data_IF_113912312739
#
_entry.id   IF_113912312739
#
_cell.length_a   1.000
_cell.length_b   1.000
_cell.length_c   1.000
_cell.angle_alpha   90.00
_cell.angle_beta   90.00
_cell.angle_gamma   90.00
#
_symmetry.space_group_name_H-M   'P 1'
#
loop_
_entity.id
_entity.type
_entity.pdbx_description
1 polymer ?
#
# COMPACT_ATOMS: atom_id res chain seq x y z
N UNK A 1 -15.92 -14.32 14.64
CA UNK A 1 -14.59 -14.19 14.13
C UNK A 1 -15.07 -13.59 11.98
N UNK A 2 -14.24 -12.42 12.39
CA UNK A 2 -14.40 -11.71 11.05
C UNK A 2 -13.53 -12.19 10.13
N UNK A 3 -13.91 -12.43 9.08
CA UNK A 3 -13.08 -13.47 8.11
C UNK A 3 -12.34 -12.29 7.05
N UNK A 4 -10.67 -12.71 6.90
CA UNK A 4 -10.57 -12.14 5.83
C UNK A 4 -10.65 -12.43 4.35
N UNK A 5 -10.66 -11.70 3.38
CA UNK A 5 -10.40 -10.28 3.68
C UNK A 5 -11.72 -9.45 3.69
N UNK A 6 -11.54 -8.00 4.45
CA UNK A 6 -12.59 -7.19 4.78
C UNK A 6 -12.87 -6.43 3.86
N UNK A 7 -14.32 -5.65 3.65
CA UNK A 7 -15.12 -5.11 2.55
C UNK A 7 -14.95 -3.46 3.19
N UNK A 8 -13.91 -2.95 3.86
CA UNK A 8 -13.45 -1.86 4.12
C UNK A 8 -12.99 -0.89 3.20
N UNK A 9 -13.87 0.35 3.30
CA UNK A 9 -13.41 1.70 2.40
C UNK A 9 -12.30 1.76 2.44
N UNK A 10 -11.26 2.42 1.29
CA UNK A 10 -10.19 3.14 1.57
C UNK A 10 -10.48 4.55 1.36
N UNK A 11 -10.24 5.32 2.01
CA UNK A 11 -9.68 6.66 2.02
C UNK A 11 -9.42 7.73 1.28
N UNK A 12 -7.42 7.03 1.31
CA UNK A 12 -6.65 8.10 0.39
C UNK A 12 -5.13 7.05 -0.19
N UNK A 13 -4.94 7.10 -0.72
CA UNK A 13 -3.78 6.64 -1.03
C UNK A 13 -2.30 7.78 -0.59
N UNK A 14 -1.67 6.79 -0.21
CA UNK A 14 -1.05 8.06 0.63
C UNK A 14 1.01 7.81 -0.62
N UNK A 15 0.71 6.55 -0.72
CA UNK A 15 1.93 5.98 -1.44
C UNK A 15 1.64 4.86 -2.88
N UNK A 16 2.50 4.59 -3.46
CA UNK A 16 2.48 3.46 -3.95
C UNK A 16 2.11 2.17 -3.27
N UNK A 17 2.67 1.86 -2.29
CA UNK A 17 2.46 0.64 -1.71
C UNK A 17 1.70 1.11 -0.04
N UNK A 18 1.08 2.27 -0.03
CA UNK A 18 0.52 2.82 1.83
C UNK A 18 -0.72 3.56 1.06
N UNK A 19 -1.75 3.08 2.05
CA UNK A 19 -3.31 3.24 1.36
C UNK A 19 -3.63 3.70 3.41
N UNK A 20 -4.83 4.74 3.15
CA UNK A 20 -5.70 4.80 4.44
C UNK A 20 -6.67 4.54 4.40
N UNK A 21 -7.26 3.75 5.02
CA UNK A 21 -8.57 3.11 5.01
C UNK A 21 -9.47 3.16 6.25
N UNK A 22 -10.64 2.97 6.06
CA UNK A 22 -11.69 3.49 7.09
C UNK A 22 -11.62 2.22 7.89
N UNK A 23 -11.53 2.34 9.29
CA UNK A 23 -11.63 1.57 10.01
C UNK A 23 -12.56 1.48 11.33
N UNK A 24 -14.10 1.96 11.04
CA UNK A 24 -15.23 1.96 12.19
C UNK A 24 -15.20 0.99 13.34
N UNK A 25 -14.34 -0.04 13.28
CA UNK A 25 -14.04 -0.18 14.44
C UNK A 25 -12.72 0.06 15.91
N UNK A 26 -12.61 1.47 15.28
CA UNK A 26 -11.81 2.26 16.12
C UNK A 26 -12.78 3.03 17.08
N UNK A 27 -12.33 2.77 18.28
CA UNK A 27 -12.91 3.12 19.55
C UNK A 27 -12.75 5.16 19.70
N UNK A 28 -13.46 5.45 19.85
CA UNK A 28 -13.40 6.94 20.44
C UNK A 28 -12.22 7.45 21.75
N UNK A 29 -11.49 8.41 21.73
CA UNK A 29 -11.39 9.32 20.62
C UNK A 29 -10.34 8.79 19.73
N UNK A 30 -10.23 7.78 19.07
CA UNK A 30 -9.21 7.47 17.89
C UNK A 30 -10.32 7.72 16.68
N UNK A 31 -9.13 8.31 15.52
CA UNK A 31 -9.74 8.19 14.25
C UNK A 31 -10.21 6.79 14.03
N UNK A 32 -11.32 7.00 13.25
CA UNK A 32 -11.70 5.91 12.40
C UNK A 32 -11.14 5.26 11.29
N UNK A 33 -9.96 5.50 11.19
CA UNK A 33 -9.11 5.22 9.72
C UNK A 33 -7.60 4.39 10.44
N UNK A 34 -7.36 3.71 9.33
CA UNK A 34 -5.78 3.31 9.76
C UNK A 34 -4.53 3.62 8.76
N UNK A 35 -3.39 3.65 8.59
CA UNK A 35 -2.73 3.13 7.64
C UNK A 35 -2.40 1.61 7.07
N UNK A 36 -2.85 1.18 5.84
CA UNK A 36 -2.00 0.14 5.75
C UNK A 36 -0.76 0.12 4.58
N UNK A 37 0.07 -0.36 4.85
CA UNK A 37 1.21 -0.80 3.47
C UNK A 37 1.26 -2.53 3.45
N UNK A 38 1.61 -2.38 2.06
CA UNK A 38 1.30 -3.59 1.14
C UNK A 38 2.65 -4.13 1.27
N UNK A 39 2.45 -5.28 1.95
CA UNK A 39 3.49 -6.72 2.17
C UNK A 39 4.09 -7.32 1.10
N UNK A 40 5.33 -7.40 1.31
CA UNK A 40 6.39 -8.02 0.14
C UNK A 40 6.57 -7.39 -0.87
N UNK A 41 6.46 -6.24 -1.08
CA UNK A 41 6.80 -5.01 -2.25
C UNK A 41 7.77 -3.98 -1.28
N UNK A 42 8.87 -3.54 -2.76
CA UNK A 42 9.56 -2.35 -2.28
C UNK A 42 8.94 -1.46 -3.47
N UNK A 43 8.36 -0.09 -3.36
CA UNK A 43 8.40 1.00 -4.51
C UNK A 43 9.41 1.71 -3.67
N UNK A 44 9.67 2.51 -4.91
CA UNK A 44 10.42 3.63 -4.82
C UNK A 44 10.12 4.89 -3.19
N UNK A 45 10.82 5.46 -3.12
CA UNK A 45 10.40 6.42 -2.16
C UNK A 45 10.37 7.68 -3.21
N UNK A 46 9.92 8.95 -2.33
CA UNK A 46 8.98 10.07 -2.93
C UNK A 46 9.70 11.56 -1.81
N UNK A 47 10.04 11.92 -2.43
CA UNK A 47 10.19 13.53 -1.95
C UNK A 47 11.67 13.75 -1.32
N UNK A 48 11.86 14.07 -0.23
CA UNK A 48 13.27 13.99 0.58
C UNK A 48 14.08 12.69 1.33
N UNK A 49 13.19 11.41 0.81
CA UNK A 49 13.17 10.36 1.16
C UNK A 49 14.18 9.55 0.09
N UNK A 50 13.59 10.16 -0.99
CA UNK A 50 14.08 9.55 -2.38
C UNK A 50 15.84 9.75 -2.49
N UNK A 51 16.55 8.72 -3.37
CA UNK A 51 17.89 8.70 -3.16
C UNK A 51 18.53 9.44 -4.32
N UNK A 52 17.57 9.99 -4.97
CA UNK A 52 18.11 10.78 -6.96
C UNK A 52 16.62 10.78 -7.21
N UNK A 53 16.62 11.76 -8.02
CA UNK A 53 15.49 12.64 -9.29
C UNK A 53 14.77 10.81 -9.86
N UNK A 54 15.70 10.33 -10.01
CA UNK A 54 14.57 9.24 -10.85
C UNK A 54 13.67 8.35 -10.18
N UNK A 55 14.33 8.01 -8.88
CA UNK A 55 13.52 7.76 -7.87
C UNK A 55 12.58 8.26 -7.31
N UNK A 56 12.72 9.33 -7.04
CA UNK A 56 11.15 10.19 -7.38
C UNK A 56 10.19 9.97 -7.54
N UNK A 57 10.70 10.40 -9.15
CA UNK A 57 9.92 10.02 -10.37
C UNK A 57 9.16 8.97 -10.30
N UNK A 58 9.53 7.89 -10.23
CA UNK A 58 9.50 6.39 -10.09
C UNK A 58 8.09 6.55 -8.63
N UNK A 59 8.67 6.87 -7.77
CA UNK A 59 7.71 6.81 -6.84
C UNK A 59 6.65 7.61 -7.23
N UNK A 60 6.31 8.62 -8.13
CA UNK A 60 4.78 9.42 -8.02
C UNK A 60 4.26 8.33 -9.80
N UNK A 61 4.93 7.69 -10.20
CA UNK A 61 4.28 6.92 -10.76
C UNK A 61 3.52 5.70 -10.37
N UNK A 62 4.29 5.41 -9.13
CA UNK A 62 3.83 4.34 -8.26
C UNK A 62 2.65 4.87 -7.44
N UNK A 63 2.58 5.83 -6.92
CA UNK A 63 1.43 6.18 -6.16
C UNK A 63 0.48 6.99 -7.44
N UNK A 64 0.72 6.83 -8.43
CA UNK A 64 -0.22 7.35 -9.69
C UNK A 64 -1.16 6.09 -10.13
N UNK A 65 -0.47 4.91 -10.10
CA UNK A 65 -0.69 3.75 -10.28
C UNK A 65 -1.71 3.30 -9.50
N UNK A 66 -1.80 3.06 -7.78
CA UNK A 66 -2.09 2.60 -7.49
C UNK A 66 -3.56 3.53 -7.22
N UNK A 67 -3.59 4.86 -7.26
CA UNK A 67 -4.87 5.63 -7.42
C UNK A 67 -5.62 5.48 -8.10
N UNK A 68 -5.18 5.00 -9.26
CA UNK A 68 -6.01 5.22 -10.75
C UNK A 68 -6.82 3.37 -10.30
N UNK A 69 -5.75 2.57 -9.69
CA UNK A 69 -6.46 1.20 -9.66
C UNK A 69 -7.31 1.22 -8.25
N UNK A 70 -6.89 1.65 -7.68
CA UNK A 70 -8.44 1.83 -6.73
C UNK A 70 -9.76 2.71 -7.01
N UNK A 71 -9.48 3.84 -7.70
CA UNK A 71 -10.61 4.83 -8.26
C UNK A 71 -11.24 3.85 -9.26
N UNK A 72 -10.30 2.75 -9.95
CA UNK A 72 -11.41 1.92 -10.82
C UNK A 72 -11.73 1.00 -10.83
N UNK A 73 -11.24 0.16 -9.40
CA UNK A 73 -11.82 -1.36 -8.83
C UNK A 73 -13.28 -0.72 -8.34
N UNK A 74 -14.02 -1.81 -8.69
CA UNK A 74 -15.42 -2.26 -8.80
C UNK A 74 -15.75 -2.86 -7.16
N UNK A 75 -14.48 -3.57 -6.54
CA UNK A 75 -14.37 -4.13 -5.24
C UNK A 75 -13.27 -3.76 -4.84
N UNK A 76 -13.44 -3.53 -3.72
CA UNK A 76 -11.96 -3.07 -3.36
C UNK A 76 -12.25 -4.09 -2.06
N UNK A 77 -11.19 -4.75 -1.46
CA UNK A 77 -10.80 -5.61 -0.63
C UNK A 77 -9.83 -6.01 0.37
N UNK A 78 -9.58 -5.38 2.02
CA UNK A 78 -8.56 -5.51 2.58
C UNK A 78 -8.15 -6.69 3.68
N UNK A 79 -6.99 -7.11 3.03
CA UNK A 79 -6.55 -8.05 3.85
C UNK A 79 -5.61 -7.99 4.71
N UNK A 80 -5.80 -7.66 5.79
CA UNK A 80 -4.59 -8.11 7.39
C UNK A 80 -3.97 -9.26 7.31
N UNK A 81 -2.42 -8.68 7.46
CA UNK A 81 -1.82 -9.91 8.05
C UNK A 81 -1.04 -10.03 9.13
N UNK A 82 -0.26 -8.43 9.55
CA UNK A 82 0.21 -7.98 10.64
C UNK A 82 -0.28 -7.01 11.24
N UNK A 83 0.60 -6.60 12.22
CA UNK A 83 1.23 -4.82 12.72
C UNK A 83 2.07 -4.81 12.19
N UNK A 84 2.67 -3.13 11.99
CA UNK A 84 3.86 -3.03 11.57
C UNK A 84 4.54 -2.93 12.94
N UNK A 85 5.69 -3.01 13.46
CA UNK A 85 6.41 -3.07 14.00
C UNK A 85 6.61 -1.68 14.59
N UNK A 86 6.57 -1.19 14.25
CA UNK A 86 7.03 0.90 14.74
C UNK A 86 5.73 1.04 14.92
N UNK A 87 4.47 0.46 14.56
CA UNK A 87 3.37 0.90 15.35
C UNK A 87 2.14 1.95 14.49
N UNK A 88 1.38 2.14 14.42
CA UNK A 88 0.24 3.25 14.21
C UNK A 88 -0.31 2.67 12.29
N UNK A 89 0.29 1.32 11.82
CA UNK A 89 -0.07 0.59 10.66
C UNK A 89 -0.02 -0.65 10.59
N UNK A 90 -0.81 -1.29 9.73
CA UNK A 90 -1.04 -3.05 10.04
C UNK A 90 -0.27 -2.94 8.32
N UNK A 91 0.19 -4.34 8.12
CA UNK A 91 0.62 -4.85 7.50
C UNK A 91 -0.27 -5.86 6.49
N UNK A 92 -0.11 -5.98 5.16
CA UNK A 92 -1.22 -6.62 4.37
C UNK A 92 -1.25 -6.28 3.09
N UNK A 93 -2.52 -6.41 2.21
CA UNK A 93 -2.40 -6.80 0.94
C UNK A 93 -3.97 -5.69 0.91
N UNK A 94 -4.18 -5.36 -0.53
CA UNK A 94 -5.37 -4.91 -1.13
C UNK A 94 -5.87 -5.52 -2.47
N UNK A 95 -7.12 -6.68 -2.20
CA UNK A 95 -7.38 -6.77 -3.28
C UNK A 95 -8.89 -5.88 -4.34
N UNK A 96 -8.36 -5.84 -5.47
CA UNK A 96 -8.79 -5.29 -6.22
C UNK A 96 -9.61 -5.55 -7.34
N UNK A 97 -10.83 -5.85 -7.35
CA UNK A 97 -11.65 -7.09 -8.34
C UNK A 97 -10.99 -8.22 -8.30
N UNK A 98 -10.54 -9.05 -7.03
CA UNK A 98 -9.64 -10.08 -7.39
C UNK A 98 -8.17 -10.04 -7.13
N UNK A 99 -7.76 -9.43 -7.60
CA UNK A 99 -6.38 -9.19 -7.87
C UNK A 99 -5.30 -8.39 -7.12
N UNK A 100 -4.81 -8.88 -6.08
CA UNK A 100 -3.42 -8.20 -5.48
C UNK A 100 -2.86 -7.26 -5.75
N UNK A 101 -3.02 -5.83 -5.11
CA UNK A 101 -2.66 -5.04 -5.36
C UNK A 101 -0.53 -5.17 -5.75
N UNK A 102 -0.13 -6.23 -4.27
CA UNK A 102 1.39 -6.46 -4.47
C UNK A 102 1.50 -6.81 -6.06
N UNK A 103 0.81 -7.89 -6.29
CA UNK A 103 1.21 -8.42 -7.99
C UNK A 103 0.62 -7.11 -9.04
N UNK A 104 -0.48 -6.49 -8.63
CA UNK A 104 -0.45 -5.10 -10.17
C UNK A 104 1.10 -4.82 -9.89
N UNK A 105 1.56 -4.05 -8.83
CA UNK A 105 2.29 -3.22 -8.62
C UNK A 105 3.60 -3.93 -9.27
N UNK A 106 3.93 -5.31 -9.18
CA UNK A 106 5.14 -5.65 -9.45
C UNK A 106 4.97 -6.14 -11.07
N UNK A 107 3.79 -6.37 -10.97
CA UNK A 107 3.85 -6.75 -12.87
C UNK A 107 3.98 -5.51 -13.82
N UNK A 108 3.68 -4.65 -13.25
CA UNK A 108 3.67 -3.27 -14.02
C UNK A 108 4.78 -2.35 -13.93
N UNK A 109 5.62 -2.51 -13.04
CA UNK A 109 7.36 -2.14 -13.04
C UNK A 109 7.26 -0.97 -11.80
N UNK A 110 5.72 -0.76 -11.05
CA UNK A 110 6.13 0.04 -10.10
C UNK A 110 6.71 -0.64 -8.53
N UNK A 111 7.09 -1.56 -8.63
CA UNK A 111 7.51 -2.42 -7.43
C UNK A 111 8.43 -3.84 -7.83
N UNK A 112 9.11 -3.92 -6.49
CA UNK A 112 10.29 -5.04 -6.57
C UNK A 112 9.36 -6.33 -5.16
N UNK A 113 9.32 -7.25 -5.65
CA UNK A 113 9.31 -8.32 -4.48
C UNK A 113 10.61 -8.01 -3.26
N UNK A 114 10.29 -8.22 -2.13
CA UNK A 114 10.99 -7.69 -0.90
C UNK A 114 10.39 -8.67 0.27
N UNK A 115 11.35 -9.21 0.67
CA UNK A 115 11.50 -10.05 1.96
C UNK A 115 12.04 -10.07 3.10
N UNK A 116 12.60 -8.57 3.19
CA UNK A 116 13.80 -8.70 4.09
C UNK A 116 15.13 -8.86 3.89
N UNK A 117 15.49 -8.98 2.15
CA UNK A 117 16.59 -8.88 1.99
C UNK A 117 17.39 -7.54 1.58
N UNK A 118 18.08 -7.72 1.00
CA UNK A 118 18.90 -5.84 0.63
C UNK A 118 18.35 -4.94 -0.22
N UNK A 119 17.53 -3.95 -0.09
CA UNK A 119 17.02 -3.30 -1.16
C UNK A 119 17.62 -2.96 -1.80
N UNK A 120 16.99 -3.00 -3.18
CA UNK A 120 17.38 -2.57 -4.31
C UNK A 120 17.67 -1.13 -4.86
N UNK A 121 18.46 -0.64 -5.35
CA UNK A 121 18.42 0.76 -6.09
C UNK A 121 17.46 1.50 -7.20
N UNK A 122 16.12 2.33 -6.91
CA UNK A 122 15.99 2.69 -7.86
C UNK A 122 16.08 3.92 -8.77
N UNK A 123 17.37 4.23 -8.43
CA UNK A 123 18.47 5.24 -8.90
C UNK A 123 18.88 4.53 -10.63
N UNK A 124 19.46 5.29 -11.46
CA UNK A 124 19.40 5.23 -12.60
C UNK A 124 21.14 5.05 -12.56
#
# INVERSE_FOLDING_TARGET
VIANPYDWKIIKVADGDTVVFEAPFMPAPLKPQLSLRVLGVDTPEKGARAACPSEAAAAEKASAFTKNAVANAKKIQIQLKEHDKFGGRVLGDIILDGQKLSELLIKNGHARAYFGEKKQSWCE
#
